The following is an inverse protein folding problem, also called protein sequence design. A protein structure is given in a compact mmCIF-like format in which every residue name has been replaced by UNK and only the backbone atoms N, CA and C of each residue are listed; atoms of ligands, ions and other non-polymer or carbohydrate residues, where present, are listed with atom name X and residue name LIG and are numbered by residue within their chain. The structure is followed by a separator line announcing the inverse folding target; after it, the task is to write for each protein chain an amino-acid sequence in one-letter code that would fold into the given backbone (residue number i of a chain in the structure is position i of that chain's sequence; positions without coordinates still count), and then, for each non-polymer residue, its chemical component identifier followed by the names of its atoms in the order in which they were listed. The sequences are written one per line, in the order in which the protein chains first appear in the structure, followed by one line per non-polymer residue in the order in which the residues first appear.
data_IF_008961757894
#
_entry.id   IF_008961757894
#
_cell.length_a   1.000
_cell.length_b   1.000
_cell.length_c   1.000
_cell.angle_alpha   90.00
_cell.angle_beta   90.00
_cell.angle_gamma   90.00
#
_symmetry.space_group_name_H-M   'P 1'
#
loop_
_entity.id
_entity.type
_entity.pdbx_description
1 polymer ?
#
# COMPACT_ATOMS: atom_id res chain seq x y z
N UNK A 1 -21.30 -69.91 19.26
CA UNK A 1 -21.31 -69.35 18.10
C UNK A 1 -20.75 -68.06 17.29
N UNK A 2 -19.58 -67.79 17.54
CA UNK A 2 -19.68 -66.44 16.81
C UNK A 2 -19.65 -64.96 17.39
N UNK A 3 -19.17 -64.15 18.02
CA UNK A 3 -18.51 -63.23 17.51
C UNK A 3 -18.44 -62.32 16.40
N UNK A 4 -18.36 -60.94 16.26
CA UNK A 4 -17.51 -60.05 16.99
C UNK A 4 -17.80 -58.60 17.02
N UNK A 5 -17.29 -57.86 17.33
CA UNK A 5 -16.77 -56.19 17.45
C UNK A 5 -18.02 -55.06 17.26
N UNK A 6 -17.79 -54.12 17.95
CA UNK A 6 -17.42 -53.05 18.99
C UNK A 6 -17.95 -52.34 19.49
N UNK A 7 -17.54 -52.15 21.10
CA UNK A 7 -16.25 -51.30 21.48
C UNK A 7 -16.62 -49.88 21.72
N UNK A 8 -16.33 -49.76 23.29
CA UNK A 8 -16.66 -47.92 23.59
C UNK A 8 -16.14 -47.41 23.26
N UNK A 9 -16.55 -45.95 22.78
CA UNK A 9 -15.97 -44.49 22.99
C UNK A 9 -17.08 -43.15 23.44
N UNK A 10 -16.24 -42.82 24.63
CA UNK A 10 -16.92 -42.02 25.53
C UNK A 10 -15.31 -40.91 25.18
N UNK A 11 -15.44 -39.72 25.18
CA UNK A 11 -14.58 -38.45 25.41
C UNK A 11 -13.36 -38.51 24.41
N UNK A 12 -13.95 -37.30 23.87
CA UNK A 12 -13.46 -36.36 23.21
C UNK A 12 -13.86 -35.32 22.38
N UNK A 13 -14.62 -34.06 22.37
CA UNK A 13 -14.98 -32.94 21.84
C UNK A 13 -13.74 -31.97 21.91
N UNK A 14 -12.75 -32.22 20.95
CA UNK A 14 -11.76 -31.12 20.51
C UNK A 14 -11.56 -31.09 18.62
N UNK A 15 -11.75 -29.80 19.26
CA UNK A 15 -11.34 -28.69 18.44
C UNK A 15 -11.35 -29.17 16.71
N UNK A 16 -12.70 -28.73 15.91
CA UNK A 16 -12.46 -28.21 14.11
C UNK A 16 -12.43 -26.54 14.17
N UNK A 17 -10.99 -26.21 14.18
CA UNK A 17 -10.63 -25.07 13.72
C UNK A 17 -10.74 -25.02 12.45
N UNK A 18 -12.18 -24.97 11.90
CA UNK A 18 -12.08 -24.46 10.41
C UNK A 18 -11.59 -23.14 10.37
N UNK A 19 -10.68 -22.70 9.73
CA UNK A 19 -9.99 -21.46 9.39
C UNK A 19 -10.99 -20.70 8.15
N UNK A 20 -11.96 -19.91 9.51
CA UNK A 20 -12.38 -18.82 7.98
C UNK A 20 -11.41 -18.09 7.03
N UNK A 21 -11.44 -18.29 5.65
CA UNK A 21 -11.24 -17.88 4.72
C UNK A 21 -12.05 -16.49 4.99
N UNK A 22 -10.89 -15.50 5.21
CA UNK A 22 -11.16 -13.99 4.36
C UNK A 22 -11.93 -14.02 3.02
N UNK A 23 -13.09 -13.59 3.09
CA UNK A 23 -13.47 -13.32 1.80
C UNK A 23 -12.89 -12.30 1.37
N UNK A 24 -12.28 -12.38 -0.30
CA UNK A 24 -11.97 -11.78 -1.42
C UNK A 24 -13.19 -10.97 -1.66
N UNK A 25 -12.83 -9.52 -1.39
CA UNK A 25 -13.70 -8.29 -1.72
C UNK A 25 -13.22 -8.34 -3.02
N UNK A 26 -14.18 -8.82 -4.25
CA UNK A 26 -14.21 -7.61 -5.81
C UNK A 26 -14.75 -6.88 -5.76
N UNK A 27 -13.14 -6.25 -6.52
CA UNK A 27 -13.54 -4.70 -6.47
C UNK A 27 -14.81 -4.16 -7.21
N UNK A 28 -15.32 -3.33 -6.13
CA UNK A 28 -16.85 -2.99 -6.85
C UNK A 28 -16.54 -2.18 -8.29
N UNK A 29 -17.65 -2.03 -8.98
CA UNK A 29 -17.37 -0.48 -9.76
C UNK A 29 -17.53 0.71 -9.65
N UNK A 30 -18.04 0.71 -8.66
CA UNK A 30 -17.58 2.46 -7.95
C UNK A 30 -16.45 2.77 -6.85
N UNK A 31 -15.80 1.99 -6.84
CA UNK A 31 -14.27 1.63 -5.91
C UNK A 31 -13.23 1.85 -6.99
N UNK A 32 -13.47 0.64 -7.96
CA UNK A 32 -12.07 0.53 -9.37
C UNK A 32 -12.49 0.66 -10.41
N UNK A 33 -11.93 1.63 -11.30
CA UNK A 33 -11.97 2.25 -12.49
C UNK A 33 -10.81 1.34 -13.16
N UNK A 34 -11.20 1.04 -14.59
CA UNK A 34 -9.84 0.27 -15.37
C UNK A 34 -10.00 1.37 -16.74
N UNK A 35 -9.07 1.36 -17.02
CA UNK A 35 -8.51 2.59 -18.09
C UNK A 35 -7.39 1.36 -18.91
N UNK A 36 -7.97 1.60 -20.44
CA UNK A 36 -7.58 0.99 -21.73
C UNK A 36 -5.74 1.63 -21.84
N UNK A 37 -5.21 1.23 -21.61
CA UNK A 37 -3.01 1.47 -21.75
C UNK A 37 -2.77 -0.04 -22.39
N UNK A 38 -3.32 -0.06 -23.90
CA UNK A 38 -2.03 -1.07 -24.59
C UNK A 38 -0.90 -1.15 -24.55
N UNK A 39 0.30 -1.92 -23.95
CA UNK A 39 1.77 -1.97 -24.03
C UNK A 39 1.83 -1.05 -22.09
N UNK A 40 1.07 -0.72 -21.43
CA UNK A 40 2.20 -0.47 -19.92
C UNK A 40 2.39 -1.72 -19.42
N UNK A 41 2.96 -1.44 -19.32
CA UNK A 41 4.47 -2.61 -18.47
C UNK A 41 4.83 -2.31 -17.20
N UNK A 42 5.32 -1.37 -16.78
CA UNK A 42 6.14 -0.54 -15.85
C UNK A 42 5.50 0.12 -14.71
N UNK A 43 6.01 0.64 -13.79
CA UNK A 43 5.87 1.64 -12.61
C UNK A 43 4.81 2.38 -13.21
N UNK A 44 4.11 3.33 -11.85
CA UNK A 44 3.18 4.38 -12.38
C UNK A 44 3.82 5.15 -11.07
N UNK A 45 3.87 6.65 -11.48
CA UNK A 45 4.42 7.64 -10.48
C UNK A 45 3.02 8.68 -10.55
N UNK A 46 2.91 9.85 -9.84
CA UNK A 46 2.15 10.96 -9.72
C UNK A 46 3.03 11.86 -10.38
N UNK A 47 2.88 12.53 -11.37
CA UNK A 47 4.05 13.30 -12.21
C UNK A 47 3.27 15.45 -11.35
N UNK A 48 4.82 16.05 -12.19
CA UNK A 48 4.81 16.90 -11.17
C UNK A 48 3.83 18.03 -12.01
N UNK A 49 2.41 17.59 -12.88
CA UNK A 49 1.37 18.16 -13.56
C UNK A 49 -0.06 17.93 -12.72
N UNK A 50 0.23 17.00 -12.22
CA UNK A 50 -0.94 16.29 -11.38
C UNK A 50 -1.48 15.03 -12.54
N UNK A 51 -0.79 14.80 -13.45
CA UNK A 51 -1.26 13.47 -13.85
C UNK A 51 -0.65 12.02 -13.67
N UNK A 52 -0.67 10.94 -14.14
CA UNK A 52 -0.36 9.99 -13.92
C UNK A 52 0.69 9.86 -14.58
N UNK A 53 1.98 9.34 -14.83
CA UNK A 53 2.84 8.92 -16.10
C UNK A 53 3.64 7.23 -14.96
N UNK A 54 3.78 6.23 -16.67
CA UNK A 54 4.10 5.32 -16.35
C UNK A 54 4.23 4.51 -17.34
N UNK A 55 5.42 3.59 -17.35
CA UNK A 55 6.12 3.21 -18.58
C UNK A 55 5.24 1.88 -19.73
N UNK A 56 5.42 2.46 -20.43
CA UNK A 56 5.22 1.07 -21.83
C UNK A 56 6.12 0.55 -22.53
N UNK A 57 5.19 -0.72 -23.60
CA UNK A 57 6.58 -0.90 -23.99
C UNK A 57 7.17 -0.28 -25.50
N UNK A 58 7.89 0.54 -25.38
CA UNK A 58 8.77 1.82 -26.11
C UNK A 58 8.01 2.81 -26.09
N UNK A 59 7.23 3.51 -24.74
CA UNK A 59 6.97 4.70 -24.69
C UNK A 59 6.77 4.83 -22.98
N UNK A 60 7.15 6.14 -22.91
CA UNK A 60 6.34 7.17 -21.82
C UNK A 60 5.02 7.48 -21.81
N UNK A 61 4.11 6.98 -21.14
CA UNK A 61 2.51 7.47 -20.95
C UNK A 61 2.22 8.31 -19.97
N UNK A 62 1.04 9.24 -20.21
CA UNK A 62 0.97 10.26 -19.25
C UNK A 62 -0.54 9.92 -19.55
N UNK A 63 -1.16 9.74 -18.32
CA UNK A 63 -2.92 9.97 -17.76
C UNK A 63 -3.52 11.17 -17.06
N UNK A 64 -4.65 11.44 -17.97
CA UNK A 64 -4.96 12.47 -16.81
C UNK A 64 -5.87 11.70 -15.59
N UNK A 65 -6.64 12.40 -14.73
CA UNK A 65 -7.74 12.08 -13.75
C UNK A 65 -8.47 11.42 -14.16
N UNK A 66 -8.96 11.84 -15.92
CA UNK A 66 -10.05 11.60 -16.76
C UNK A 66 -10.08 10.20 -17.35
N UNK A 67 -8.57 9.52 -17.45
CA UNK A 67 -8.55 8.71 -18.04
C UNK A 67 -7.59 8.69 -19.70
N UNK A 68 -7.77 10.06 -20.00
CA UNK A 68 -7.37 10.51 -21.51
C UNK A 68 -5.68 10.14 -21.01
N UNK A 69 -4.90 9.48 -22.54
CA UNK A 69 -4.03 8.90 -22.53
C UNK A 69 -3.41 9.74 -23.53
N UNK A 70 -1.97 10.07 -23.36
CA UNK A 70 -1.33 10.80 -24.29
C UNK A 70 0.26 9.87 -23.98
N UNK A 71 0.50 9.37 -25.16
CA UNK A 71 2.02 8.67 -25.29
C UNK A 71 3.17 9.48 -25.96
N UNK A 72 3.59 9.29 -25.52
CA UNK A 72 5.20 9.57 -25.87
C UNK A 72 6.23 8.93 -26.41
N UNK A 73 6.97 8.69 -27.04
CA UNK A 73 7.62 7.59 -27.97
C UNK A 73 9.15 7.59 -27.03
N UNK A 74 9.44 6.20 -26.77
CA UNK A 74 10.94 6.22 -26.15
C UNK A 74 11.95 6.21 -26.64
N UNK A 75 12.65 6.84 -26.74
CA UNK A 75 13.80 7.35 -28.03
C UNK A 75 15.26 6.10 -27.63
N UNK A 76 14.81 4.91 -26.79
CA UNK A 76 15.51 3.70 -26.53
C UNK A 76 14.42 2.18 -25.58
N UNK A 77 14.36 1.77 -26.52
CA UNK A 77 13.76 0.11 -25.91
C UNK A 77 13.08 0.13 -24.81
N UNK A 78 12.60 -0.50 -23.89
CA UNK A 78 12.10 -0.81 -22.87
C UNK A 78 12.67 -0.11 -21.72
N UNK A 79 11.66 0.95 -21.13
CA UNK A 79 12.40 1.31 -20.49
C UNK A 79 11.97 0.38 -18.70
N UNK A 80 13.21 0.84 -17.71
CA UNK A 80 12.84 0.00 -16.62
C UNK A 80 12.09 0.27 -15.48
N UNK A 81 12.35 1.85 -15.32
CA UNK A 81 12.20 2.69 -13.97
C UNK A 81 11.87 3.65 -14.10
N UNK A 82 10.92 4.93 -13.65
CA UNK A 82 10.57 6.17 -13.59
C UNK A 82 10.23 6.75 -12.60
N UNK A 83 10.47 7.94 -12.54
CA UNK A 83 10.67 9.00 -11.03
C UNK A 83 10.38 10.26 -11.40
N UNK A 84 9.91 11.46 -10.08
CA UNK A 84 10.28 12.27 -10.28
C UNK A 84 11.40 13.13 -10.38
N UNK A 85 12.23 13.83 -10.89
CA UNK A 85 13.46 14.49 -10.22
C UNK A 85 13.24 15.94 -9.40
N UNK A 86 14.53 16.13 -9.19
CA UNK A 86 14.33 17.57 -7.88
C UNK A 86 14.24 18.58 -8.53
N UNK A 87 14.20 18.26 -10.18
CA UNK A 87 14.30 19.46 -10.84
C UNK A 87 12.79 19.48 -11.27
N UNK A 88 11.64 18.90 -10.68
CA UNK A 88 10.79 18.70 -10.97
C UNK A 88 9.94 17.70 -12.69
N UNK A 89 11.45 17.71 -13.59
CA UNK A 89 11.04 16.89 -14.22
C UNK A 89 11.02 15.46 -13.96
N UNK A 90 10.49 14.48 -15.35
CA UNK A 90 10.74 13.17 -14.88
C UNK A 90 11.79 12.58 -15.67
N UNK A 91 12.45 11.82 -15.07
CA UNK A 91 13.59 10.59 -15.11
C UNK A 91 13.42 9.10 -15.28
N UNK A 92 13.65 8.70 -16.41
CA UNK A 92 13.35 7.15 -16.64
C UNK A 92 15.13 6.54 -17.36
N UNK A 93 14.81 5.44 -16.58
CA UNK A 93 15.84 4.61 -17.24
C UNK A 93 15.46 3.40 -18.08
N UNK A 94 16.45 3.13 -18.87
CA UNK A 94 16.18 2.27 -20.38
C UNK A 94 17.17 1.96 -20.66
N UNK A 95 17.48 1.60 -21.96
CA UNK A 95 18.50 0.07 -22.55
C UNK A 95 20.07 0.94 -22.38
N UNK A 96 20.85 0.96 -22.08
CA UNK A 96 21.98 1.72 -21.38
C UNK A 96 22.10 3.56 -21.05
N UNK A 97 20.81 3.95 -20.80
CA UNK A 97 20.37 5.19 -20.76
C UNK A 97 19.62 5.54 -19.60
N UNK A 98 19.62 7.07 -19.59
CA UNK A 98 18.89 7.88 -18.38
C UNK A 98 17.99 8.83 -18.97
N UNK A 99 17.16 8.72 -19.35
CA UNK A 99 15.91 9.94 -20.10
C UNK A 99 15.58 11.05 -19.06
N UNK A 100 15.59 12.45 -19.42
CA UNK A 100 15.09 13.51 -18.88
C UNK A 100 14.11 13.74 -19.57
N UNK A 101 12.43 13.94 -18.78
CA UNK A 101 11.55 14.28 -19.72
C UNK A 101 10.68 15.55 -19.50
N UNK A 102 10.33 16.34 -19.68
CA UNK A 102 9.38 17.29 -19.47
C UNK A 102 7.72 17.02 -18.98
N UNK A 103 7.14 17.69 -18.55
CA UNK A 103 5.16 17.24 -18.89
C UNK A 103 5.00 17.35 -20.01
N UNK A 104 5.75 18.44 -21.41
CA UNK A 104 5.25 18.55 -22.57
C UNK A 104 5.61 17.30 -23.14
N UNK A 105 6.31 16.31 -23.05
CA UNK A 105 7.09 15.12 -23.74
C UNK A 105 8.10 15.28 -24.19
N UNK A 106 8.67 16.62 -24.32
CA UNK A 106 10.49 17.19 -24.85
C UNK A 106 11.06 16.02 -23.90
N UNK A 107 12.04 15.54 -24.28
CA UNK A 107 13.07 14.68 -23.09
C UNK A 107 14.49 14.89 -23.72
N UNK A 108 15.46 14.77 -23.03
CA UNK A 108 16.68 14.44 -23.82
C UNK A 108 17.87 13.11 -22.84
N UNK A 109 18.47 12.29 -23.86
CA UNK A 109 18.65 11.58 -22.96
C UNK A 109 20.19 11.16 -22.63
N UNK A 110 20.38 10.89 -21.94
CA UNK A 110 22.42 10.34 -21.50
C UNK A 110 22.70 9.28 -21.32
N UNK A 111 23.79 8.61 -22.01
CA UNK A 111 24.75 7.19 -21.79
C UNK A 111 25.10 6.82 -20.48
N UNK A 112 24.42 6.24 -19.86
CA UNK A 112 24.65 5.68 -18.09
C UNK A 112 25.22 4.78 -18.18
N UNK A 113 25.32 4.22 -19.20
CA UNK A 113 26.03 2.74 -19.44
C UNK A 113 25.33 1.69 -18.20
N UNK A 114 24.82 1.88 -18.04
CA UNK A 114 23.56 0.98 -17.09
C UNK A 114 22.62 0.25 -17.93
N UNK A 115 22.35 -0.97 -18.28
CA UNK A 115 21.67 -1.94 -18.97
C UNK A 115 20.68 -2.40 -17.74
N UNK A 116 19.46 -1.14 -17.85
CA UNK A 116 18.49 -1.37 -17.05
C UNK A 116 18.43 -0.86 -15.72
N UNK A 117 17.73 -0.40 -14.67
CA UNK A 117 18.21 0.01 -13.33
C UNK A 117 17.25 0.54 -12.66
N UNK A 118 17.14 0.28 -11.08
CA UNK A 118 16.46 1.68 -9.99
C UNK A 118 16.52 2.74 -10.86
N UNK A 119 15.82 4.14 -10.40
CA UNK A 119 16.27 5.68 -10.25
C UNK A 119 15.65 5.92 -9.38
N UNK A 120 16.20 6.76 -8.01
CA UNK A 120 15.29 7.57 -7.43
C UNK A 120 16.54 8.97 -7.41
N UNK A 121 15.53 9.75 -6.97
CA UNK A 121 16.04 11.02 -6.67
C UNK A 121 16.30 11.22 -5.23
N UNK A 122 17.47 12.14 -5.05
CA UNK A 122 17.69 12.54 -3.43
C UNK A 122 17.33 13.68 -3.30
N UNK A 123 17.18 14.32 -1.81
CA UNK A 123 16.56 15.56 -1.62
C UNK A 123 17.57 16.68 -2.07
N UNK A 124 19.22 16.38 -2.26
CA UNK A 124 20.25 16.78 -2.58
C UNK A 124 20.30 17.76 -4.00
N UNK A 125 19.46 16.94 -4.84
CA UNK A 125 19.36 17.52 -6.24
C UNK A 125 20.00 16.12 -6.69
N UNK A 126 20.61 15.36 -6.16
CA UNK A 126 21.22 14.43 -6.61
C UNK A 126 20.27 12.45 -7.25
N UNK A 127 20.39 12.29 -8.23
CA UNK A 127 19.60 10.64 -8.82
C UNK A 127 20.90 10.07 -8.90
N UNK A 128 20.29 8.69 -8.58
CA UNK A 128 20.87 8.09 -8.41
C UNK A 128 20.81 6.60 -9.05
N UNK A 129 21.23 5.71 -10.14
CA UNK A 129 20.85 4.85 -10.92
C UNK A 129 21.29 3.55 -10.17
N UNK A 130 20.65 2.49 -10.28
CA UNK A 130 21.08 1.21 -9.55
C UNK A 130 21.52 -0.18 -10.67
N UNK A 131 22.02 -0.09 -11.57
CA UNK A 131 22.59 -1.55 -12.17
C UNK A 131 23.46 -2.89 -11.95
N UNK A 132 23.53 -3.60 -12.96
CA UNK A 132 24.16 -4.88 -12.20
C UNK A 132 25.57 -4.17 -11.88
N UNK A 133 25.47 -4.90 -10.62
CA UNK A 133 27.15 -4.50 -9.93
C UNK A 133 27.21 -3.19 -9.91
N UNK A 134 26.76 -1.99 -10.20
CA UNK A 134 26.50 -0.67 -10.10
C UNK A 134 26.13 0.56 -9.90
N UNK A 135 26.26 1.32 -8.86
CA UNK A 135 25.56 2.70 -8.30
C UNK A 135 26.36 3.44 -8.91
N UNK A 136 25.23 4.54 -9.56
CA UNK A 136 25.25 5.78 -9.96
C UNK A 136 25.06 6.78 -9.58
N UNK A 137 25.92 7.69 -9.51
CA UNK A 137 25.30 9.15 -9.23
C UNK A 137 25.41 10.21 -10.64
N UNK A 138 24.32 10.53 -10.42
CA UNK A 138 24.22 12.06 -11.43
C UNK A 138 23.76 13.36 -10.55
N UNK A 139 24.41 14.35 -10.97
CA UNK A 139 23.81 15.81 -10.70
C UNK A 139 22.71 16.32 -11.60
N UNK A 140 21.85 17.14 -11.35
CA UNK A 140 20.78 17.83 -12.61
C UNK A 140 21.83 18.63 -13.36
N UNK A 141 22.70 19.11 -12.99
CA UNK A 141 23.73 19.50 -13.59
C UNK A 141 24.57 18.87 -14.84
N UNK A 142 25.06 17.59 -14.80
CA UNK A 142 25.46 16.47 -15.13
C UNK A 142 24.65 15.81 -16.16
N UNK A 143 23.12 16.04 -16.02
CA UNK A 143 22.36 15.34 -17.07
C UNK A 143 21.65 17.09 -17.94
N UNK A 144 21.70 18.14 -17.49
CA UNK A 144 21.59 19.34 -18.13
C UNK A 144 22.45 19.44 -19.32
N UNK A 145 23.74 19.75 -18.62
CA UNK A 145 25.06 20.29 -20.00
C UNK A 145 25.38 18.59 -20.69
N UNK A 146 24.87 18.00 -20.50
CA UNK A 146 25.14 16.59 -21.86
C UNK A 146 24.06 16.91 -22.44
N UNK A 147 22.88 17.51 -22.38
CA UNK A 147 21.78 17.22 -22.97
C UNK A 147 21.66 18.25 -24.31
N UNK A 148 22.22 19.50 -23.97
CA UNK A 148 22.54 20.97 -24.66
C UNK A 148 23.56 20.80 -26.12
N UNK A 149 24.14 19.95 -25.94
CA UNK A 149 25.17 19.70 -27.17
C UNK A 149 25.62 18.23 -27.89
N UNK A 150 25.02 18.42 -29.08
CA UNK A 150 25.24 17.24 -30.08
C UNK A 150 25.93 15.86 -29.69
N UNK A 151 25.18 15.34 -30.10
CA UNK A 151 25.72 13.64 -30.15
C UNK A 151 27.41 13.38 -29.94
N UNK A 152 28.15 13.25 -28.52
CA UNK A 152 29.34 12.79 -28.27
C UNK A 152 28.91 11.77 -26.97
N UNK A 153 30.00 10.97 -26.87
CA UNK A 153 29.63 9.50 -26.26
C UNK A 153 30.52 10.30 -25.22
N UNK A 154 29.65 10.09 -24.11
CA UNK A 154 30.16 10.52 -22.56
C UNK A 154 30.30 9.73 -21.52
N UNK A 155 31.63 9.49 -20.68
CA UNK A 155 31.74 8.50 -20.20
C UNK A 155 31.57 9.49 -18.52
N UNK A 156 31.10 8.27 -17.93
CA UNK A 156 30.28 8.32 -16.45
C UNK A 156 31.60 8.56 -15.31
N UNK A 157 31.25 9.79 -14.73
CA UNK A 157 32.20 9.71 -13.20
C UNK A 157 31.68 8.68 -12.33
N UNK A 158 32.25 7.82 -11.52
CA UNK A 158 31.81 6.94 -11.08
C UNK A 158 31.93 7.75 -10.08
N UNK A 159 31.07 6.87 -9.02
CA UNK A 159 30.85 7.25 -7.61
C UNK A 159 31.94 6.62 -7.32
N UNK A 160 32.94 7.07 -6.13
CA UNK A 160 34.15 6.71 -5.84
C UNK A 160 33.89 5.67 -5.09
N UNK A 161 35.03 4.31 -5.30
CA UNK A 161 35.05 3.12 -4.54
C UNK A 161 33.59 2.17 -4.88
N UNK A 162 33.68 1.23 -6.72
CA UNK A 162 32.61 0.55 -6.63
C UNK A 162 32.97 -0.76 -5.49
N UNK A 163 31.98 -0.64 -4.87
CA UNK A 163 31.21 -2.06 -4.25
C UNK A 163 30.87 -2.76 -5.00
N UNK A 164 31.21 -3.91 -5.67
CA UNK A 164 30.07 -5.04 -6.63
C UNK A 164 29.21 -4.95 -5.55
N UNK A 165 27.76 -4.45 -5.86
CA UNK A 165 26.52 -4.58 -5.03
C UNK A 165 25.80 -5.12 -6.57
N UNK A 166 25.29 -6.50 -5.99
CA UNK A 166 24.28 -7.05 -7.18
C UNK A 166 23.09 -6.20 -7.30
N UNK A 167 22.72 -5.59 -8.52
CA UNK A 167 22.09 -4.04 -8.66
C UNK A 167 20.55 -3.84 -7.93
N UNK A 168 20.56 -3.14 -7.44
CA UNK A 168 19.35 -3.45 -6.89
C UNK A 168 18.16 -2.86 -7.95
N UNK A 169 16.90 -3.89 -8.05
CA UNK A 169 16.26 -3.72 -9.54
C UNK A 169 14.81 -2.49 -8.64
N UNK A 170 14.99 -2.42 -7.51
CA UNK A 170 14.67 -1.15 -7.08
C UNK A 170 15.16 -0.75 -5.81
N UNK A 171 14.78 1.14 -6.03
CA UNK A 171 15.51 2.28 -4.67
C UNK A 171 14.87 2.95 -4.54
N UNK A 172 14.44 3.40 -3.54
CA UNK A 172 13.36 4.29 -3.03
C UNK A 172 13.89 5.32 -1.90
N UNK A 173 13.70 6.56 -2.23
CA UNK A 173 14.37 7.71 -0.92
C UNK A 173 13.25 7.21 -0.19
N UNK A 174 14.40 7.19 1.31
CA UNK A 174 13.62 7.35 2.43
C UNK A 174 13.47 8.20 3.17
N UNK A 175 12.46 8.20 4.34
CA UNK A 175 11.72 9.42 5.39
C UNK A 175 13.44 10.21 6.04
N UNK A 176 14.64 9.81 6.22
CA UNK A 176 15.34 10.45 6.14
C UNK A 176 16.79 10.77 5.33
N UNK A 177 15.78 11.07 3.96
CA UNK A 177 16.68 11.75 2.98
C UNK A 177 17.55 10.94 2.18
N UNK A 178 18.00 9.59 2.91
CA UNK A 178 18.86 8.40 2.25
C UNK A 178 18.05 7.74 0.83
N UNK A 179 18.68 7.36 0.49
CA UNK A 179 18.10 5.79 -0.81
C UNK A 179 18.48 4.40 -0.24
N UNK A 180 17.47 3.91 -0.48
CA UNK A 180 17.15 2.48 0.24
C UNK A 180 16.47 1.44 -0.88
N UNK A 181 17.59 0.21 -0.97
CA UNK A 181 17.78 -0.42 -1.74
C UNK A 181 17.67 -2.08 -0.87
N UNK A 182 17.25 -3.38 -2.28
CA UNK A 182 17.83 -4.16 -1.79
C UNK A 182 19.74 -4.76 -2.48
N UNK A 183 19.64 -5.11 -1.21
CA UNK A 183 21.12 -5.80 -1.56
C UNK A 183 20.92 -7.61 -1.70
N UNK A 184 20.56 -8.05 -2.97
CA UNK A 184 20.58 -9.04 -2.86
C UNK A 184 21.50 -10.11 -3.28
N UNK A 185 22.49 -9.97 -3.23
CA UNK A 185 23.91 -10.72 -3.41
C UNK A 185 24.36 -10.82 -1.29
N UNK A 186 23.65 -10.07 -0.61
CA UNK A 186 24.24 -9.86 0.75
C UNK A 186 22.83 -10.15 1.44
N UNK A 187 21.64 -10.56 1.27
CA UNK A 187 20.91 -10.64 2.19
C UNK A 187 20.49 -10.04 2.77
N UNK A 188 20.52 -8.16 2.12
CA UNK A 188 20.71 -6.91 2.81
C UNK A 188 19.69 -6.08 2.61
N UNK A 189 19.13 -5.14 3.05
CA UNK A 189 18.24 -3.62 3.26
C UNK A 189 19.31 -2.76 3.02
N UNK A 190 19.97 -2.28 1.86
CA UNK A 190 21.25 -0.89 1.56
C UNK A 190 20.38 0.25 2.15
N UNK A 191 21.20 1.08 2.46
CA UNK A 191 21.02 2.77 2.99
C UNK A 191 22.41 3.09 2.14
N UNK A 192 22.23 4.39 1.40
CA UNK A 192 22.94 5.32 0.42
C UNK A 192 22.69 6.40 1.15
N UNK A 193 23.89 6.66 1.42
CA UNK A 193 23.58 8.21 2.05
C UNK A 193 24.03 9.56 0.69
N UNK A 194 24.03 10.78 1.02
CA UNK A 194 24.08 11.50 -0.19
C UNK A 194 25.96 11.74 -0.71
N UNK A 195 26.64 11.01 0.88
CA UNK A 195 28.18 11.25 0.22
C UNK A 195 28.38 9.58 -0.47
N UNK A 196 27.84 8.83 -0.72
CA UNK A 196 28.38 7.93 -1.34
C UNK A 196 28.06 6.80 -0.29
N UNK A 197 28.05 6.71 0.91
CA UNK A 197 28.44 5.66 2.07
C UNK A 197 27.38 4.79 2.26
N UNK A 198 27.28 3.43 1.94
CA UNK A 198 26.59 2.52 2.44
C UNK A 198 26.29 1.80 3.31
N UNK A 199 25.51 1.84 4.23
CA UNK A 199 25.21 1.44 5.44
C UNK A 199 24.32 -0.46 4.89
N UNK A 200 24.70 -1.31 5.62
CA UNK A 200 23.86 -2.64 5.14
C UNK A 200 23.23 -3.08 6.66
N UNK A 201 21.88 -3.44 6.33
CA UNK A 201 20.80 -4.28 7.15
C UNK A 201 20.80 -5.40 6.92
N UNK A 202 21.50 -6.47 7.93
CA UNK A 202 21.16 -7.83 7.03
C UNK A 202 19.89 -8.65 7.81
N UNK A 203 19.04 -8.85 6.69
CA UNK A 203 17.54 -9.42 6.78
C UNK A 203 17.85 -10.91 7.44
N UNK A 204 17.01 -10.88 8.16
CA UNK A 204 16.78 -12.06 9.69
C UNK A 204 16.28 -13.31 8.59
N UNK A 205 16.52 -14.72 8.57
CA UNK A 205 16.58 -15.68 7.96
C UNK A 205 14.77 -15.68 7.37
N UNK A 206 14.04 -15.21 8.42
CA UNK A 206 12.67 -15.43 8.38
C UNK A 206 12.24 -14.91 6.39
N UNK A 207 12.84 -13.71 6.66
CA UNK A 207 12.88 -13.52 5.06
C UNK A 207 13.52 -13.78 3.73
N UNK A 208 14.05 -15.00 3.86
CA UNK A 208 14.71 -15.35 2.81
C UNK A 208 15.53 -14.08 2.14
N UNK A 209 16.48 -14.91 0.81
CA UNK A 209 17.95 -13.84 0.06
C UNK A 209 16.96 -13.04 -0.80
N UNK A 210 15.67 -13.19 -1.20
CA UNK A 210 14.73 -12.28 -2.57
C UNK A 210 14.38 -11.20 -1.82
N UNK A 211 14.12 -9.85 -1.91
CA UNK A 211 13.45 -8.86 -1.83
C UNK A 211 12.72 -8.84 -3.64
N UNK A 212 11.26 -8.35 -3.16
CA UNK A 212 10.10 -8.45 -4.52
C UNK A 212 9.72 -6.84 -5.12
N UNK A 213 9.89 -6.13 -3.41
CA UNK A 213 9.30 -4.36 -3.75
C UNK A 213 10.11 -4.15 -2.16
N UNK A 214 10.15 -2.91 -2.78
CA UNK A 214 10.56 -1.87 -1.49
C UNK A 214 9.73 -0.06 -1.74
N UNK A 215 9.58 -0.08 -0.53
CA UNK A 215 9.14 1.58 -0.81
C UNK A 215 9.15 2.14 0.52
N UNK A 216 9.16 3.60 1.14
CA UNK A 216 9.15 4.21 2.32
C UNK A 216 7.69 4.13 2.86
N UNK A 217 7.66 3.59 3.97
CA UNK A 217 6.77 4.06 4.67
C UNK A 217 6.05 4.94 5.30
N UNK A 218 4.41 5.35 5.12
CA UNK A 218 3.87 6.33 6.21
C UNK A 218 4.20 6.27 7.73
N UNK A 219 4.89 5.24 8.05
CA UNK A 219 5.11 5.58 9.43
C UNK A 219 7.01 5.69 9.46
N UNK A 220 7.54 6.25 8.76
CA UNK A 220 8.58 6.48 8.39
C UNK A 220 9.54 5.24 8.75
N UNK A 221 9.12 4.06 8.22
CA UNK A 221 10.25 2.74 8.31
C UNK A 221 9.95 2.45 6.74
N UNK A 222 10.82 1.85 6.21
CA UNK A 222 11.05 1.23 4.89
C UNK A 222 11.05 -0.27 4.94
N UNK A 223 9.77 -0.21 4.44
CA UNK A 223 8.85 -1.49 4.09
C UNK A 223 8.81 -2.15 2.68
N UNK A 224 9.09 -3.53 2.54
CA UNK A 224 9.57 -4.22 1.68
C UNK A 224 9.02 -5.82 1.67
N UNK A 225 8.64 -6.39 0.51
CA UNK A 225 8.27 -7.48 0.31
C UNK A 225 9.01 -8.48 -0.09
N UNK A 226 8.77 -9.87 0.70
CA UNK A 226 9.97 -10.61 0.75
C UNK A 226 9.37 -11.97 0.31
N UNK A 227 9.74 -12.47 -1.22
CA UNK A 227 8.44 -13.60 -1.98
C UNK A 227 8.89 -14.81 -1.20
N UNK A 228 9.76 -15.44 -1.05
CA UNK A 228 10.30 -16.73 -0.89
C UNK A 228 9.74 -16.68 0.93
N UNK A 229 10.05 -15.67 1.78
CA UNK A 229 10.01 -16.07 2.72
C UNK A 229 8.29 -15.89 3.26
N UNK A 230 7.64 -15.44 2.43
CA UNK A 230 6.16 -15.10 2.45
C UNK A 230 5.97 -13.92 3.31
N UNK A 231 6.25 -13.22 3.24
CA UNK A 231 6.66 -11.96 4.46
C UNK A 231 6.44 -10.75 3.56
N UNK A 232 5.93 -9.75 4.52
CA UNK A 232 5.78 -8.14 4.32
C UNK A 232 6.99 -7.80 5.41
N UNK A 233 7.92 -7.05 4.78
CA UNK A 233 8.73 -6.91 6.00
C UNK A 233 9.03 -5.19 6.27
N UNK A 234 9.41 -4.99 7.58
CA UNK A 234 9.27 -3.32 8.10
C UNK A 234 10.51 -3.15 8.64
N UNK A 235 11.10 -2.41 8.12
CA UNK A 235 12.64 -1.71 8.92
C UNK A 235 12.69 -0.42 9.41
N UNK A 236 12.56 -0.45 10.66
CA UNK A 236 12.36 1.26 11.24
C UNK A 236 13.74 1.83 11.03
N UNK A 237 13.80 3.43 11.36
CA UNK A 237 14.58 4.46 11.42
C UNK A 237 16.00 3.69 12.47
N UNK A 238 15.66 2.82 13.29
CA UNK A 238 16.39 1.98 14.19
C UNK A 238 17.57 1.34 14.15
N UNK A 239 16.97 0.34 12.55
CA UNK A 239 17.59 -0.51 12.14
C UNK A 239 16.64 -1.96 12.44
N UNK A 240 15.58 -1.80 12.93
CA UNK A 240 14.46 -2.92 13.91
C UNK A 240 13.66 -3.24 12.50
N UNK A 241 13.52 -4.89 12.53
CA UNK A 241 13.03 -5.33 11.66
C UNK A 241 11.64 -6.06 12.35
N UNK A 242 10.28 -5.88 11.24
CA UNK A 242 9.10 -6.66 11.80
C UNK A 242 9.07 -7.36 10.89
N UNK A 243 8.29 -8.70 10.76
CA UNK A 243 7.82 -9.52 9.74
C UNK A 243 6.35 -10.14 9.96
N UNK A 244 5.66 -9.64 8.73
CA UNK A 244 3.86 -9.43 8.47
C UNK A 244 4.06 -11.04 8.06
N UNK A 245 3.45 -12.09 8.19
CA UNK A 245 2.97 -13.41 7.68
C UNK A 245 2.10 -12.97 6.60
N UNK A 246 2.42 -13.33 5.27
CA UNK A 246 1.12 -13.56 4.33
C UNK A 246 0.77 -14.68 3.83
N UNK A 247 -0.23 -14.76 3.04
CA UNK A 247 -0.46 -16.60 2.94
C UNK A 247 -0.32 -16.86 1.20
N UNK A 248 -0.02 -15.90 0.70
CA UNK A 248 0.93 -16.25 -0.91
C UNK A 248 2.76 -15.16 -1.18
N UNK A 249 2.92 -15.18 -2.34
CA UNK A 249 3.88 -14.47 -2.43
C UNK A 249 3.67 -12.75 -2.57
N UNK A 250 4.10 -12.02 -1.96
CA UNK A 250 4.13 -10.66 -2.14
C UNK A 250 4.77 -10.22 -3.09
N UNK A 251 4.48 -9.66 -4.42
CA UNK A 251 5.71 -9.10 -5.35
C UNK A 251 5.77 -7.24 -5.11
N UNK A 252 4.96 -6.55 -5.83
CA UNK A 252 5.00 -5.41 -5.75
C UNK A 252 4.33 -4.65 -4.56
N UNK A 253 5.00 -3.45 -4.14
CA UNK A 253 4.65 -2.56 -2.76
C UNK A 253 4.65 -1.06 -2.72
N UNK A 254 3.50 -0.23 -2.27
CA UNK A 254 3.57 1.37 -2.38
C UNK A 254 2.88 1.29 -1.04
N UNK A 255 3.72 2.69 -0.79
CA UNK A 255 2.79 3.50 0.66
C UNK A 255 1.60 3.98 -0.01
N UNK A 256 0.54 3.61 0.25
CA UNK A 256 -0.67 4.26 -0.01
C UNK A 256 -1.47 5.16 0.89
N UNK A 257 -2.93 5.40 0.58
CA UNK A 257 -3.24 6.62 1.52
C UNK A 257 -3.98 5.44 2.58
N UNK A 258 -4.13 7.15 2.97
CA UNK A 258 -4.65 6.21 4.60
C UNK A 258 -3.47 5.67 5.84
N UNK A 259 -2.47 6.15 5.87
CA UNK A 259 -1.60 5.34 6.54
C UNK A 259 -0.95 4.00 6.48
N UNK A 260 -1.48 3.46 4.65
CA UNK A 260 -1.40 1.92 5.01
C UNK A 260 -0.19 1.63 4.15
N UNK A 261 0.14 0.33 3.69
CA UNK A 261 1.33 -0.11 2.53
C UNK A 261 0.03 -0.89 1.72
N UNK A 262 0.23 -0.70 0.96
CA UNK A 262 -0.90 -1.29 -0.30
C UNK A 262 0.37 -2.33 -1.02
N UNK A 263 0.25 -3.89 -1.20
CA UNK A 263 1.14 -4.85 -1.54
C UNK A 263 -0.07 -5.96 -2.55
N UNK A 264 0.92 -6.30 -3.60
CA UNK A 264 -0.06 -7.51 -4.43
C UNK A 264 1.02 -8.77 -4.62
N UNK A 265 -0.07 -10.28 -4.28
CA UNK A 265 0.29 -11.20 -4.07
C UNK A 265 -0.10 -11.49 -4.68
N UNK A 266 0.72 -13.28 -4.96
CA UNK A 266 0.30 -13.66 -6.11
C UNK A 266 0.03 -15.35 -5.66
N UNK A 267 -0.88 -15.82 -6.22
CA UNK A 267 -0.49 -17.36 -6.21
C UNK A 267 -1.53 -18.28 -7.18
N UNK A 268 -0.46 -19.24 -8.18
CA UNK A 268 -0.45 -19.83 -9.35
C UNK A 268 -1.57 -18.77 -10.17
N UNK A 269 -1.24 -18.23 -10.83
CA UNK A 269 -1.92 -16.36 -11.41
C UNK A 269 -3.13 -16.12 -10.71
N UNK A 270 -3.23 -16.37 -9.40
CA UNK A 270 -4.50 -15.59 -9.21
C UNK A 270 -4.03 -14.20 -7.93
N UNK A 271 -4.34 -13.18 -8.55
CA UNK A 271 -3.68 -11.86 -7.74
C UNK A 271 -4.60 -11.34 -7.24
N UNK A 272 -4.00 -11.29 -5.63
CA UNK A 272 -4.55 -10.14 -4.43
C UNK A 272 -4.04 -8.96 -4.20
N UNK A 273 -4.92 -7.93 -4.44
CA UNK A 273 -4.30 -6.85 -3.71
C UNK A 273 -4.57 -6.57 -2.07
N UNK A 274 -3.56 -6.32 -1.57
CA UNK A 274 -3.71 -5.97 0.22
C UNK A 274 -3.05 -4.70 0.25
N UNK A 275 -4.79 -4.26 1.11
CA UNK A 275 -4.19 -3.20 2.32
C UNK A 275 -3.78 -3.37 3.58
N UNK A 276 -2.61 -2.91 4.15
CA UNK A 276 -2.23 -3.25 5.45
C UNK A 276 -1.47 -1.72 5.88
N UNK A 277 -2.28 -1.85 7.20
CA UNK A 277 -2.06 -0.96 8.46
C UNK A 277 -0.99 -1.14 9.09
N UNK A 278 -0.03 -0.40 9.99
CA UNK A 278 1.56 -0.81 10.23
C UNK A 278 0.90 -1.55 11.73
N UNK A 279 0.56 -1.21 12.15
CA UNK A 279 -0.08 -1.85 13.47
C UNK A 279 -0.64 -3.47 12.93
N UNK A 280 -0.88 -3.92 11.54
CA UNK A 280 -0.81 -5.34 10.57
C UNK A 280 -2.15 -5.96 10.42
N UNK A 281 -3.03 -5.12 10.43
CA UNK A 281 -4.53 -5.54 10.57
C UNK A 281 -4.63 -5.53 8.93
N UNK A 282 -4.83 -6.64 7.75
CA UNK A 282 -5.09 -6.84 6.54
C UNK A 282 -6.11 -6.96 6.01
N UNK A 283 -6.45 -6.34 4.90
CA UNK A 283 -7.62 -6.20 3.84
C UNK A 283 -7.19 -7.05 2.19
N UNK A 284 -8.36 -7.64 1.66
CA UNK A 284 -7.51 -8.19 0.48
C UNK A 284 -9.00 -8.12 -0.62
N UNK A 285 -8.56 -7.90 -1.55
CA UNK A 285 -9.26 -7.56 -2.91
C UNK A 285 -8.95 -8.68 -3.99
N UNK A 286 -9.20 -9.60 -4.49
CA UNK A 286 -8.98 -10.33 -6.11
C UNK A 286 -9.12 -9.44 -6.88
N UNK A 287 -8.39 -9.35 -7.62
CA UNK A 287 -8.11 -8.65 -9.35
C UNK A 287 -7.92 -9.69 -10.59
N UNK A 288 -8.67 -9.23 -11.18
CA UNK A 288 -8.14 -10.17 -12.53
C UNK A 288 -6.45 -9.90 -13.32
N UNK A 289 -6.10 -10.56 -13.95
CA UNK A 289 -5.17 -11.01 -14.30
C UNK A 289 -3.29 -10.10 -13.62
N UNK A 290 -2.55 -10.03 -14.03
CA UNK A 290 -1.34 -10.14 -13.79
C UNK A 290 -0.82 -8.42 -13.08
N UNK A 291 -0.51 -8.28 -12.02
CA UNK A 291 -0.27 -6.72 -11.92
C UNK A 291 1.35 -6.53 -12.30
N UNK A 292 1.49 -6.21 -12.88
CA UNK A 292 2.78 -5.84 -13.05
C UNK A 292 3.99 -4.29 -12.34
N UNK A 293 2.90 -3.43 -11.80
CA UNK A 293 3.16 -2.64 -10.97
C UNK A 293 2.56 -1.96 -10.37
N UNK A 294 2.35 -1.23 -9.22
CA UNK A 294 1.91 -0.54 -8.69
C UNK A 294 2.33 1.06 -8.40
N UNK A 295 1.58 1.84 -7.80
CA UNK A 295 1.92 3.52 -7.48
C UNK A 295 0.84 4.01 -6.75
N UNK A 296 0.96 5.39 -6.29
CA UNK A 296 0.21 5.86 -5.48
C UNK A 296 -0.18 7.14 -6.85
N UNK A 297 -1.35 7.39 -7.34
CA UNK A 297 -1.49 8.95 -8.18
C UNK A 297 -1.73 10.02 -7.68
N UNK A 298 -1.81 11.38 -7.99
CA UNK A 298 -2.44 12.60 -7.59
C UNK A 298 -3.13 12.55 -7.26
N UNK A 299 -4.28 12.09 -7.15
CA UNK A 299 -5.75 12.02 -6.80
C UNK A 299 -5.31 11.01 -5.09
N UNK A 300 -4.38 10.38 -4.93
CA UNK A 300 -4.27 9.76 -3.75
C UNK A 300 -4.41 8.23 -3.65
N UNK A 301 -5.25 8.24 -4.72
CA UNK A 301 -5.75 6.29 -5.25
C UNK A 301 -4.26 5.32 -5.79
N UNK A 302 -4.49 3.97 -5.32
CA UNK A 302 -3.65 3.23 -5.73
C UNK A 302 -3.45 2.89 -6.86
N UNK A 303 -2.91 2.81 -8.02
CA UNK A 303 -2.89 2.42 -9.76
C UNK A 303 -2.24 1.14 -9.53
N UNK A 304 -2.78 0.59 -10.25
CA UNK A 304 -1.99 -0.67 -11.10
C UNK A 304 -2.18 -1.01 -12.21
N UNK A 305 -0.48 -0.99 -13.13
CA UNK A 305 -0.53 -1.64 -14.19
C UNK A 305 -0.74 -3.32 -14.30
N UNK A 306 -1.54 -3.75 -15.54
CA UNK A 306 -1.64 -4.86 -15.84
C UNK A 306 -1.33 -4.57 -17.25
N UNK A 307 -1.77 -6.22 -17.92
CA UNK A 307 -1.13 -6.24 -19.23
C UNK A 307 -2.53 -5.24 -20.42
N UNK A 308 -2.23 -4.05 -21.09
CA UNK A 308 -2.86 -3.64 -21.74
C UNK A 308 -4.21 -2.68 -20.55
N UNK A 309 -4.12 -2.37 -19.38
CA UNK A 309 -4.62 -1.97 -18.58
C UNK A 309 -4.09 -1.24 -17.37
N UNK A 310 -4.43 0.26 -16.82
CA UNK A 310 -4.34 0.53 -15.58
C UNK A 310 -5.80 0.12 -14.73
N UNK A 311 -5.48 -0.40 -13.53
CA UNK A 311 -6.57 -0.20 -13.03
C UNK A 311 -6.37 0.59 -11.23
N UNK A 312 -7.01 1.73 -11.31
CA UNK A 312 -7.49 2.74 -10.63
C UNK A 312 -8.05 2.08 -9.30
N UNK A 313 -7.50 1.99 -7.99
CA UNK A 313 -8.53 1.69 -6.55
C UNK A 313 -8.76 3.06 -5.94
N UNK A 314 -9.53 3.27 -5.62
CA UNK A 314 -9.80 4.17 -4.82
C UNK A 314 -10.02 3.72 -3.26
N UNK A 315 -9.24 4.87 -2.44
CA UNK A 315 -8.78 4.24 -0.79
C UNK A 315 -10.59 3.98 -0.45
N UNK A 316 -10.65 3.21 0.59
CA UNK A 316 -11.14 3.41 1.54
C UNK A 316 -11.49 4.62 2.32
N UNK A 317 -12.59 5.41 1.72
CA UNK A 317 -13.33 6.44 2.91
C UNK A 317 -14.24 5.58 3.66
N UNK A 318 -14.00 5.31 4.59
CA UNK A 318 -14.63 3.87 5.87
C UNK A 318 -13.63 3.51 6.96
N UNK A 319 -14.35 4.12 8.30
CA UNK A 319 -14.02 3.71 9.54
C UNK A 319 -13.86 1.96 9.58
N UNK A 320 -12.80 1.66 10.10
CA UNK A 320 -12.98 -0.11 10.49
C UNK A 320 -13.57 -0.10 11.80
N UNK A 321 -14.43 -1.29 11.99
CA UNK A 321 -14.61 -1.97 13.30
C UNK A 321 -13.79 -2.94 13.59
N UNK A 322 -13.13 -2.62 14.75
CA UNK A 322 -12.25 -3.85 15.36
C UNK A 322 -13.59 -5.04 15.35
N UNK A 323 -13.09 -5.83 15.41
CA UNK A 323 -14.10 -7.09 15.35
C UNK A 323 -14.34 -6.98 17.35
N UNK A 324 -15.47 -6.54 16.86
CA UNK A 324 -16.24 -6.78 18.30
C UNK A 324 -16.91 -7.76 19.29
N UNK A 325 -16.29 -8.92 19.65
CA UNK A 325 -17.08 -9.97 20.64
C UNK A 325 -18.52 -9.27 21.07
N UNK A 326 -19.30 -9.94 21.73
CA UNK A 326 -20.54 -9.26 22.15
C UNK A 326 -20.39 -8.18 23.73
N UNK A 327 -21.09 -7.43 23.09
CA UNK A 327 -20.81 -6.01 23.87
C UNK A 327 -21.42 -6.35 25.33
N UNK A 328 -20.55 -6.28 26.52
CA UNK A 328 -21.14 -6.87 27.88
C UNK A 328 -21.50 -5.55 28.42
N UNK A 329 -22.94 -5.57 28.88
CA UNK A 329 -23.44 -4.57 29.79
C UNK A 329 -22.82 -4.43 31.50
N UNK A 330 -22.31 -3.41 31.63
CA UNK A 330 -22.02 -2.88 33.37
C UNK A 330 -22.60 -3.27 34.32
N UNK A 331 -22.72 -4.38 35.36
CA UNK A 331 -23.43 -4.12 36.22
C UNK A 331 -24.90 -3.25 36.73
N UNK A 332 -23.91 -2.00 36.71
CA UNK A 332 -24.70 -0.87 37.32
C UNK A 332 -25.30 -0.07 36.63
N UNK A 333 -25.09 0.31 35.01
CA UNK A 333 -25.01 1.58 34.36
C UNK A 333 -25.88 0.49 32.78
N UNK A 334 -26.99 1.09 32.94
CA UNK A 334 -27.89 0.89 31.50
C UNK A 334 -27.36 1.10 30.16
N UNK A 335 -25.73 1.21 30.13
CA UNK A 335 -24.65 2.06 28.90
C UNK A 335 -23.94 1.07 28.56
N UNK A 336 -24.12 0.98 27.37
CA UNK A 336 -23.61 -0.25 26.34
C UNK A 336 -22.01 0.31 25.75
N UNK A 337 -21.21 -0.02 26.17
CA UNK A 337 -19.90 0.75 25.53
C UNK A 337 -19.98 0.45 24.07
N UNK A 338 -20.10 1.76 23.23
CA UNK A 338 -19.44 0.81 21.59
C UNK A 338 -18.16 1.47 21.35
N UNK A 339 -17.42 0.81 20.05
CA UNK A 339 -16.19 1.31 20.49
C UNK A 339 -16.22 1.48 18.23
N UNK A 340 -15.54 2.75 18.18
CA UNK A 340 -15.55 3.22 17.39
C UNK A 340 -14.29 3.80 16.44
N UNK A 341 -12.95 3.54 15.77
CA UNK A 341 -12.09 4.38 15.46
C UNK A 341 -12.84 4.34 14.07
N UNK A 342 -12.17 6.40 14.14
CA UNK A 342 -12.20 7.27 12.26
C UNK A 342 -11.08 6.50 12.06
N UNK A 343 -10.84 6.32 11.05
CA UNK A 343 -9.77 6.21 10.07
C UNK A 343 -10.06 7.19 8.80
N UNK A 344 -9.78 8.48 8.91
CA UNK A 344 -9.97 9.34 7.75
C UNK A 344 -8.47 10.20 8.11
N UNK A 345 -7.76 10.53 6.95
CA UNK A 345 -6.10 11.44 7.24
C UNK A 345 -6.55 12.67 7.21
N UNK A 346 -7.58 13.33 6.26
CA UNK A 346 -7.41 14.57 6.10
C UNK A 346 -8.74 15.51 7.04
N UNK A 347 -9.14 14.90 8.16
CA UNK A 347 -9.56 15.45 9.10
C UNK A 347 -8.94 15.31 10.53
N UNK A 348 -8.54 16.38 10.90
CA UNK A 348 -8.09 16.98 12.48
C UNK A 348 -9.24 16.21 13.77
N UNK A 349 -10.39 16.52 13.17
CA UNK A 349 -11.66 15.39 14.22
C UNK A 349 -12.78 14.74 13.57
N UNK A 350 -13.32 13.70 13.93
CA UNK A 350 -14.81 13.01 13.04
C UNK A 350 -15.42 13.41 14.20
N UNK A 351 -17.00 13.97 13.80
CA UNK A 351 -18.07 14.02 14.59
C UNK A 351 -18.98 13.42 13.78
N UNK A 352 -19.94 13.09 14.58
CA UNK A 352 -21.19 12.11 14.00
C UNK A 352 -22.26 11.80 15.23
N UNK A 353 -23.23 11.07 14.66
CA UNK A 353 -24.06 10.09 15.53
C UNK A 353 -24.17 8.57 14.89
N UNK A 354 -24.62 7.95 16.12
CA UNK A 354 -24.51 6.83 15.90
C UNK A 354 -25.94 6.70 16.68
N UNK A 355 -27.25 6.18 15.73
CA UNK A 355 -28.56 5.59 16.15
C UNK A 355 -29.03 4.05 16.09
N UNK A 356 -29.20 3.52 17.36
CA UNK A 356 -29.57 2.35 17.29
C UNK A 356 -30.89 1.76 17.51
N UNK A 357 -31.11 1.48 16.27
CA UNK A 357 -32.80 1.17 16.26
C UNK A 357 -33.05 -0.17 16.43
N UNK A 358 -34.13 -0.81 16.81
CA UNK A 358 -35.08 -2.39 16.95
C UNK A 358 -36.32 -2.19 16.24
N UNK A 359 -36.06 -2.22 14.65
CA UNK A 359 -37.31 -2.45 13.46
C UNK A 359 -37.12 -0.71 13.31
N UNK A 360 -38.70 -0.33 12.81
CA UNK A 360 -39.01 1.07 13.34
C UNK A 360 -38.50 2.16 14.36
N UNK A 361 -37.74 1.39 15.73
CA UNK A 361 -38.23 2.34 17.09
C UNK A 361 -36.42 2.47 17.21
N UNK A 362 -36.29 4.03 17.41
CA UNK A 362 -35.15 4.04 18.30
C UNK A 362 -34.52 3.31 19.68
N UNK A 363 -33.52 2.73 19.58
CA UNK A 363 -33.50 2.20 21.10
C UNK A 363 -32.43 3.28 21.99
N UNK A 364 -31.63 3.92 21.30
CA UNK A 364 -30.77 4.53 21.91
C UNK A 364 -29.76 5.62 20.60
N UNK A 365 -29.12 6.86 20.95
CA UNK A 365 -28.40 7.37 20.26
C UNK A 365 -26.83 8.11 20.82
N UNK A 366 -25.64 8.10 19.85
CA UNK A 366 -24.41 8.15 20.47
C UNK A 366 -23.82 9.29 19.94
N UNK A 367 -24.06 10.68 20.27
CA UNK A 367 -22.93 11.52 19.55
C UNK A 367 -21.52 11.17 20.04
N UNK A 368 -20.45 11.39 19.08
CA UNK A 368 -19.43 11.55 19.12
C UNK A 368 -18.92 12.94 18.26
N UNK A 369 -17.68 12.96 18.71
CA UNK A 369 -16.48 13.99 18.12
C UNK A 369 -15.18 13.56 18.76
N UNK A 370 -14.39 13.38 18.31
CA UNK A 370 -13.06 12.70 18.77
C UNK A 370 -12.19 12.75 17.53
N UNK A 371 -10.52 13.21 18.04
CA UNK A 371 -9.42 12.93 17.45
C UNK A 371 -9.28 11.75 16.80
N UNK A 372 -8.55 11.88 15.45
CA UNK A 372 -8.02 10.75 14.49
C UNK A 372 -6.91 9.90 15.45
N UNK A 373 -7.13 8.63 16.04
CA UNK A 373 -5.88 8.48 16.62
C UNK A 373 -5.97 7.59 17.96
N UNK A 374 -7.28 7.95 18.61
CA UNK A 374 -7.53 8.25 19.93
C UNK A 374 -7.97 6.31 19.96
N UNK A 375 -7.92 6.11 21.38
CA UNK A 375 -8.40 4.73 21.87
C UNK A 375 -10.24 4.90 21.76
N UNK A 376 -10.78 4.23 20.90
CA UNK A 376 -12.32 5.07 21.09
C UNK A 376 -13.06 4.07 22.02
N UNK A 377 -14.25 4.71 22.43
CA UNK A 377 -14.91 4.18 23.38
C UNK A 377 -15.49 5.23 23.99
N UNK A 378 -17.09 5.18 23.23
CA UNK A 378 -18.30 5.95 23.92
C UNK A 378 -19.27 5.16 24.48
N UNK A 379 -19.70 5.18 25.38
CA UNK A 379 -20.63 4.76 26.24
C UNK A 379 -22.25 5.63 25.79
N UNK A 380 -22.98 4.38 25.24
CA UNK A 380 -24.40 4.44 24.49
C UNK A 380 -25.21 4.14 25.63
N UNK A 381 -26.45 5.24 26.35
CA UNK A 381 -27.09 4.76 27.27
C UNK A 381 -28.70 4.18 26.42
N UNK A 382 -29.13 3.19 27.01
CA UNK A 382 -30.33 2.67 26.18
C UNK A 382 -31.49 3.67 26.89
N UNK A 383 -32.54 4.01 25.63
CA UNK A 383 -33.81 4.56 26.31
C UNK A 383 -34.71 3.85 26.98
N UNK A 384 -36.12 3.91 27.39
CA UNK A 384 -36.52 3.29 28.69
C UNK A 384 -37.04 1.81 27.70
N UNK A 385 -37.44 2.08 26.58
CA UNK A 385 -38.06 0.75 25.15
C UNK A 385 -36.98 0.00 25.15
N UNK A 386 -35.61 0.31 24.66
CA UNK A 386 -34.72 -0.33 24.78
C UNK A 386 -34.25 -1.16 26.03
N UNK A 387 -34.38 -0.63 27.17
CA UNK A 387 -34.11 -1.36 28.38
C UNK A 387 -35.13 -2.72 28.62
N UNK A 388 -36.08 -2.01 28.34
CA UNK A 388 -37.57 -3.17 28.36
C UNK A 388 -37.06 -4.02 27.36
N UNK A 389 -36.75 -4.03 25.93
CA UNK A 389 -36.67 -5.12 25.42
C UNK A 389 -35.21 -6.26 26.04
N UNK A 390 -34.17 -5.59 26.18
CA UNK A 390 -33.16 -6.12 26.55
C UNK A 390 -33.76 -7.00 28.10
N UNK A 391 -34.33 -6.27 28.90
CA UNK A 391 -34.54 -7.58 30.22
C UNK A 391 -35.41 -8.41 29.78
N UNK A 392 -36.96 -8.14 28.96
CA UNK A 392 -37.60 -9.58 28.52
C UNK A 392 -37.13 -10.56 27.28
N UNK A 393 -35.94 -9.57 26.70
CA UNK A 393 -35.81 -11.20 25.77
C UNK A 393 -34.45 -11.77 25.81
N UNK A 394 -33.65 -11.06 26.48
CA UNK A 394 -31.92 -10.74 27.18
C UNK A 394 -31.16 -10.95 26.33
N UNK A 395 -31.21 -11.47 24.61
CA UNK A 395 -30.67 -10.94 23.73
C UNK A 395 -31.39 -9.97 22.23
N UNK A 396 -31.08 -8.94 22.18
CA UNK A 396 -32.04 -7.96 21.18
C UNK A 396 -31.26 -8.06 19.68
N UNK A 397 -31.42 -8.04 18.74
CA UNK A 397 -31.32 -8.09 17.44
C UNK A 397 -31.08 -6.47 16.85
N UNK A 398 -30.56 -5.53 16.81
CA UNK A 398 -30.49 -3.84 16.98
C UNK A 398 -29.51 -3.80 15.52
N UNK A 399 -30.12 -2.71 14.51
CA UNK A 399 -29.49 -1.82 13.86
C UNK A 399 -29.09 -0.71 14.03
N UNK A 400 -27.22 -0.54 14.36
CA UNK A 400 -26.88 0.88 14.26
C UNK A 400 -26.67 1.55 13.11
N UNK A 401 -27.01 3.04 12.83
CA UNK A 401 -26.62 3.52 11.63
C UNK A 401 -25.37 4.59 12.37
N UNK A 402 -24.30 4.47 11.52
CA UNK A 402 -23.73 5.68 11.63
C UNK A 402 -23.66 6.57 10.72
N UNK A 403 -24.13 7.80 11.17
CA UNK A 403 -23.93 9.13 10.38
C UNK A 403 -22.07 9.84 10.82
N UNK A 404 -21.70 10.42 9.72
CA UNK A 404 -20.31 10.79 9.74
C UNK A 404 -20.66 12.15 9.28
N UNK A 405 -19.77 13.43 9.29
CA UNK A 405 -19.83 14.52 8.35
C UNK A 405 -18.39 14.83 8.37
N UNK A 406 -18.08 15.34 6.63
CA UNK A 406 -16.35 15.61 6.59
C UNK A 406 -16.56 17.05 6.51
N UNK A 407 -15.36 17.74 6.55
CA UNK A 407 -14.89 18.77 6.60
C UNK A 407 -15.68 19.80 4.89
N UNK A 408 -16.17 19.13 4.21
CA UNK A 408 -16.82 20.20 3.00
C UNK A 408 -17.76 19.73 3.38
N UNK A 409 -18.68 19.16 4.63
CA UNK A 409 -20.01 19.14 4.56
C UNK A 409 -20.97 18.28 3.86
N UNK A 410 -20.44 17.23 3.61
CA UNK A 410 -20.89 16.05 2.86
C UNK A 410 -21.29 15.00 4.10
N UNK A 411 -22.54 14.41 4.27
CA UNK A 411 -22.83 13.71 5.23
C UNK A 411 -22.77 11.94 4.87
N UNK A 412 -22.38 11.15 5.35
CA UNK A 412 -22.06 9.79 4.70
C UNK A 412 -22.76 8.76 5.91
N UNK A 413 -23.38 7.80 5.71
CA UNK A 413 -24.56 6.78 6.36
C UNK A 413 -23.75 5.31 5.77
N UNK A 414 -23.84 4.42 7.34
CA UNK A 414 -23.57 3.30 7.01
C UNK A 414 -24.30 2.64 8.26
N UNK A 415 -24.76 1.75 8.05
CA UNK A 415 -25.94 0.69 8.74
C UNK A 415 -24.92 -0.92 9.24
N UNK A 416 -25.47 -1.05 10.66
CA UNK A 416 -24.43 -2.25 10.88
C UNK A 416 -25.55 -3.19 11.77
N UNK A 417 -25.36 -4.70 11.77
CA UNK A 417 -25.97 -5.07 12.51
C UNK A 417 -25.45 -5.20 13.90
N UNK A 418 -25.89 -5.75 15.23
CA UNK A 418 -25.31 -5.92 16.60
C UNK A 418 -26.70 -6.80 17.48
N UNK A 419 -26.17 -7.20 18.22
CA UNK A 419 -26.73 -7.77 19.22
C UNK A 419 -26.92 -7.36 21.09
N UNK A 420 -26.94 -6.66 20.76
CA UNK A 420 -27.76 -6.02 22.70
C UNK A 420 -27.92 -7.75 23.35
N UNK A 421 -27.33 -7.82 24.96
CA UNK A 421 -27.17 -8.41 25.30
C UNK A 421 -27.08 -8.06 26.98
N UNK A 422 -28.27 -9.03 27.77
CA UNK A 422 -28.34 -8.61 29.09
C UNK A 422 -26.87 -9.25 29.59
N UNK A 423 -26.06 -8.93 30.45
CA UNK A 423 -24.75 -9.76 30.99
C UNK A 423 -25.38 -10.00 32.48
#
# INVERSE_FOLDING_TARGET
MFRALTGLLAVAAATLFLAAGAGAITCDPGRCATFSTPGATGPVVAGPDGALWFLGDGFVGRMDLAGNVTRFPAPVGPASDLTVGPDGALYFTAQGVVGRMGTDGQYTVARSGINGGAIAASPDGTLWLGGPNTLLRLRDSDVVARATGGVSNLSVAQAGAARAVPGPTMMVRGPDGNIWFPEAGRAAIGRLAADGTVTDFPLPPEFGAQIGGITAGPDGGIWFTAPNGFRVGRLSSKGEFTAYRTSWNPYAITAGPSHAIWFAMTDRGRWTIVRMVPAGYMSYWQVPGPVRGMGVGPDGAVYLTKDGSLERILPFLGAYPVRGRSLPMAPRSHAVTMRFSCSQYDLVYCAGSVVVRYGSRVVGTVPFSQRVNDAPSTRMVLNRYGQGLVRRMGRVPVVATLTQHDAGGATRQTSFGYVLRRR
#
